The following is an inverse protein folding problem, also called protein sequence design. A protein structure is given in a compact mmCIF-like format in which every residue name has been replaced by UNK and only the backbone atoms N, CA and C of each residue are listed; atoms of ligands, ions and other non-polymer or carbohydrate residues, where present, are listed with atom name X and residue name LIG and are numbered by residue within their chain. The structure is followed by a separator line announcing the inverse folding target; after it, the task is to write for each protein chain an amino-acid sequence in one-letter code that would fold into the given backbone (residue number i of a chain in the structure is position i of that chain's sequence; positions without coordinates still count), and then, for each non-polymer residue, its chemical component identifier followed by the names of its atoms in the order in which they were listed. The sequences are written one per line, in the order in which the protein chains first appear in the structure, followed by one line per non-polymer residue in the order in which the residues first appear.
data_IF_649469983155
#
_entry.id   IF_649469983155
#
_cell.length_a   1.000
_cell.length_b   1.000
_cell.length_c   1.000
_cell.angle_alpha   90.00
_cell.angle_beta   90.00
_cell.angle_gamma   90.00
#
_symmetry.space_group_name_H-M   'P 1'
#
loop_
_entity.id
_entity.type
_entity.pdbx_description
1 polymer ?
#
# COMPACT_ATOMS: atom_id res chain seq x y z
N UNK A 1 10.44 -5.42 17.40
CA UNK A 1 11.42 -4.53 16.37
C UNK A 1 11.33 -3.30 16.29
N UNK A 2 11.75 -2.37 16.18
CA UNK A 2 10.94 -0.91 16.22
C UNK A 2 10.99 -0.60 14.74
N UNK A 3 11.21 -1.50 13.74
CA UNK A 3 11.03 -1.05 12.32
C UNK A 3 10.06 -2.04 11.44
N UNK A 4 9.62 -3.09 11.84
CA UNK A 4 8.78 -3.45 11.24
C UNK A 4 9.62 -4.99 10.23
N UNK A 5 10.93 -5.24 10.12
CA UNK A 5 11.51 -6.08 9.45
C UNK A 5 12.29 -7.30 10.48
N UNK A 6 11.64 -8.52 10.28
CA UNK A 6 12.59 -9.09 10.79
C UNK A 6 13.82 -9.67 10.43
N UNK A 7 15.13 -9.92 11.12
CA UNK A 7 16.40 -10.31 10.88
C UNK A 7 16.15 -11.51 10.73
N UNK A 8 16.69 -12.72 10.01
CA UNK A 8 16.95 -14.18 10.04
C UNK A 8 18.42 -14.16 11.11
N UNK A 9 17.98 -15.20 11.74
CA UNK A 9 18.80 -16.09 12.68
C UNK A 9 19.32 -17.19 12.00
N UNK A 10 20.37 -17.35 11.22
CA UNK A 10 21.40 -18.53 11.17
C UNK A 10 20.43 -20.11 11.63
N UNK A 11 21.09 -19.63 13.09
CA UNK A 11 20.39 -20.57 14.45
C UNK A 11 19.58 -21.26 14.38
N UNK A 12 18.35 -20.18 13.93
CA UNK A 12 17.17 -20.60 14.51
C UNK A 12 16.05 -20.92 12.97
N UNK A 13 14.92 -21.59 13.22
CA UNK A 13 14.11 -21.82 12.17
C UNK A 13 13.68 -20.89 11.32
N UNK A 14 13.70 -21.52 9.86
CA UNK A 14 13.13 -20.42 8.61
C UNK A 14 12.17 -19.26 9.21
N UNK A 15 12.38 -18.10 9.29
CA UNK A 15 11.25 -17.20 9.60
C UNK A 15 9.76 -17.33 8.80
N UNK A 16 10.04 -17.41 7.82
CA UNK A 16 8.40 -17.25 7.26
C UNK A 16 7.42 -18.43 8.14
N UNK A 17 7.97 -19.57 8.39
CA UNK A 17 7.27 -20.49 9.83
C UNK A 17 6.62 -20.29 10.74
N UNK A 18 7.35 -18.90 11.51
CA UNK A 18 6.87 -18.23 12.61
C UNK A 18 6.42 -17.42 12.10
N UNK A 19 6.60 -16.45 11.03
CA UNK A 19 5.53 -15.37 10.63
C UNK A 19 4.28 -16.05 10.36
N UNK A 20 3.98 -17.08 9.45
CA UNK A 20 2.79 -17.22 8.97
C UNK A 20 1.94 -17.86 10.52
N UNK A 21 2.74 -18.70 11.54
CA UNK A 21 2.04 -19.35 12.75
C UNK A 21 1.83 -17.96 13.28
N UNK A 22 2.29 -17.06 13.61
CA UNK A 22 2.13 -16.38 14.35
C UNK A 22 1.06 -14.78 13.72
N UNK A 23 0.86 -14.52 12.82
CA UNK A 23 0.08 -14.20 11.65
C UNK A 23 -1.45 -14.94 11.86
N UNK A 24 -1.26 -16.30 11.79
CA UNK A 24 -2.46 -17.25 11.78
C UNK A 24 -2.89 -17.24 13.25
N UNK A 25 -2.31 -17.59 14.26
CA UNK A 25 -2.78 -16.81 15.50
C UNK A 25 -3.45 -15.45 15.89
N UNK A 26 -3.14 -14.67 15.76
CA UNK A 26 -3.07 -13.66 15.77
C UNK A 26 -4.25 -13.11 14.77
N UNK A 27 -4.75 -13.49 13.75
CA UNK A 27 -6.15 -13.75 12.56
C UNK A 27 -7.02 -13.88 13.27
N UNK A 28 -7.12 -15.44 13.85
CA UNK A 28 -7.69 -16.63 15.01
C UNK A 28 -8.37 -15.39 16.22
N UNK A 29 -7.32 -14.91 16.83
CA UNK A 29 -7.58 -14.23 18.06
C UNK A 29 -8.46 -13.00 17.40
N UNK A 30 -8.39 -12.42 16.26
CA UNK A 30 -9.32 -10.97 16.04
C UNK A 30 -10.54 -11.46 15.73
N UNK A 31 -10.79 -12.72 14.88
CA UNK A 31 -12.29 -13.25 14.47
C UNK A 31 -12.95 -13.58 15.59
N UNK A 32 -12.05 -14.41 16.68
CA UNK A 32 -12.86 -14.50 17.84
C UNK A 32 -13.18 -13.65 18.96
N UNK A 33 -12.69 -12.31 18.92
CA UNK A 33 -12.99 -11.27 19.46
C UNK A 33 -14.09 -9.97 18.94
N UNK A 34 -14.05 -10.52 17.79
CA UNK A 34 -14.78 -9.24 17.10
C UNK A 34 -16.50 -9.77 17.76
N UNK A 35 -17.29 -8.17 17.81
CA UNK A 35 -18.68 -7.85 18.38
C UNK A 35 -19.75 -8.69 17.81
N UNK A 36 -20.58 -9.31 18.52
CA UNK A 36 -21.50 -10.17 18.02
C UNK A 36 -23.01 -9.81 17.98
N UNK A 37 -22.77 -8.38 18.80
CA UNK A 37 -24.10 -8.02 19.06
C UNK A 37 -24.08 -6.18 19.18
N UNK A 38 -25.27 -5.51 19.19
CA UNK A 38 -24.85 -3.94 19.16
C UNK A 38 -24.30 -3.20 20.30
N UNK A 39 -24.72 -3.81 21.91
CA UNK A 39 -23.77 -3.48 23.23
C UNK A 39 -22.30 -3.52 23.08
N UNK A 40 -22.07 -4.95 22.52
CA UNK A 40 -20.58 -5.04 21.88
C UNK A 40 -19.38 -4.10 21.26
N UNK A 41 -20.09 -3.87 20.40
CA UNK A 41 -19.68 -3.10 18.86
C UNK A 41 -19.25 -1.72 19.95
N UNK A 42 -20.35 -1.38 20.40
CA UNK A 42 -20.43 0.22 21.56
C UNK A 42 -19.23 0.38 22.38
N UNK A 43 -19.10 -0.74 23.07
CA UNK A 43 -18.33 -0.99 24.38
C UNK A 43 -16.80 -1.30 23.62
N UNK A 44 -16.78 -1.90 22.42
CA UNK A 44 -14.96 -2.28 22.06
C UNK A 44 -15.03 -0.83 21.43
N UNK A 45 -15.91 -0.19 20.81
CA UNK A 45 -15.51 1.39 19.95
C UNK A 45 -15.03 2.35 21.11
N UNK A 46 -15.61 2.27 22.22
CA UNK A 46 -14.91 2.95 23.65
C UNK A 46 -13.45 2.76 23.68
N UNK A 47 -13.93 1.24 24.22
CA UNK A 47 -11.87 0.87 24.64
C UNK A 47 -11.08 1.13 23.45
N UNK A 48 -11.46 1.07 22.36
CA UNK A 48 -10.59 1.15 20.92
C UNK A 48 -10.26 2.28 21.18
N UNK A 49 -11.33 3.25 20.77
CA UNK A 49 -11.06 4.43 20.40
C UNK A 49 -11.38 5.72 21.00
N UNK A 50 -11.63 5.50 22.30
CA UNK A 50 -11.33 6.21 24.21
C UNK A 50 -12.56 7.37 23.37
N UNK A 51 -13.76 7.25 22.32
CA UNK A 51 -14.39 8.27 21.93
C UNK A 51 -16.11 7.44 22.12
N UNK A 52 -17.26 8.16 22.21
CA UNK A 52 -18.66 7.88 22.07
C UNK A 52 -18.50 7.51 20.54
N UNK A 53 -19.32 6.34 20.22
CA UNK A 53 -20.04 5.93 19.05
C UNK A 53 -20.86 7.29 18.32
N UNK A 54 -20.44 7.71 16.46
CA UNK A 54 -20.99 8.70 15.98
C UNK A 54 -22.56 8.28 15.62
N UNK A 55 -23.45 9.84 15.86
CA UNK A 55 -24.65 9.50 15.46
C UNK A 55 -24.98 8.83 14.44
N UNK A 56 -25.90 7.82 14.45
CA UNK A 56 -26.24 6.71 13.46
C UNK A 56 -25.55 5.64 13.91
N UNK A 57 -24.90 5.15 14.61
CA UNK A 57 -24.25 3.98 15.05
C UNK A 57 -25.17 2.93 14.70
N UNK A 58 -26.21 2.55 14.98
CA UNK A 58 -26.97 1.46 15.27
C UNK A 58 -27.38 1.48 13.59
N UNK A 59 -27.71 2.39 12.91
CA UNK A 59 -28.00 2.09 11.42
C UNK A 59 -26.68 1.86 10.82
N UNK A 60 -25.55 1.67 11.28
CA UNK A 60 -24.32 1.20 10.80
C UNK A 60 -24.50 -0.59 11.47
N UNK A 61 -25.06 -0.05 12.42
CA UNK A 61 -24.86 -1.60 13.32
C UNK A 61 -25.94 -2.79 12.09
N UNK A 62 -27.05 -1.77 12.23
CA UNK A 62 -28.34 -2.78 10.63
C UNK A 62 -27.52 -3.08 9.51
N UNK A 63 -26.56 -2.45 9.28
CA UNK A 63 -25.93 -2.26 7.80
C UNK A 63 -25.20 -3.47 7.80
N UNK A 64 -24.27 -3.70 9.13
CA UNK A 64 -23.32 -4.65 9.43
C UNK A 64 -23.86 -6.02 9.21
N UNK A 65 -25.03 -6.06 10.01
CA UNK A 65 -25.86 -7.61 9.97
C UNK A 65 -26.27 -8.05 8.98
N UNK A 66 -26.76 -7.02 8.19
CA UNK A 66 -27.63 -6.98 6.89
C UNK A 66 -27.16 -7.97 5.61
N UNK A 67 -25.32 -6.94 5.95
CA UNK A 67 -24.32 -7.84 5.23
C UNK A 67 -23.20 -8.58 5.44
N UNK A 68 -23.56 -9.22 6.54
CA UNK A 68 -23.08 -10.48 7.31
C UNK A 68 -21.61 -10.06 7.65
N UNK A 69 -20.91 -8.66 7.52
CA UNK A 69 -19.92 -8.47 8.08
C UNK A 69 -19.30 -9.01 9.38
N UNK A 70 -18.14 -9.63 8.86
CA UNK A 70 -17.17 -10.40 9.99
C UNK A 70 -16.51 -9.85 10.86
N UNK A 71 -15.94 -8.78 10.55
CA UNK A 71 -15.15 -8.13 11.34
C UNK A 71 -15.90 -6.15 11.66
N UNK A 72 -16.60 -6.38 12.29
CA UNK A 72 -17.43 -5.34 12.72
C UNK A 72 -16.43 -3.90 13.39
N UNK A 73 -15.59 -4.87 14.16
CA UNK A 73 -14.92 -3.89 14.89
C UNK A 73 -13.28 -3.13 14.36
N UNK A 74 -13.52 -3.80 13.25
CA UNK A 74 -11.64 -3.05 12.60
C UNK A 74 -11.91 -2.49 11.47
N UNK A 75 -12.07 -0.96 11.89
CA UNK A 75 -11.92 0.37 11.59
C UNK A 75 -10.59 1.19 11.88
N UNK A 76 -9.76 0.80 12.02
CA UNK A 76 -8.61 1.64 13.02
C UNK A 76 -8.55 2.54 11.69
N UNK A 77 -7.58 2.35 10.68
CA UNK A 77 -7.80 2.89 9.24
C UNK A 77 -8.41 4.53 9.53
N UNK A 78 -9.64 4.39 9.65
CA UNK A 78 -10.37 5.38 9.16
C UNK A 78 -10.20 6.54 10.18
N UNK A 79 -10.14 5.48 11.73
CA UNK A 79 -10.28 6.26 13.23
C UNK A 79 -8.76 6.88 13.01
N UNK A 80 -7.61 6.98 12.40
CA UNK A 80 -6.27 6.93 12.28
C UNK A 80 -6.11 8.02 11.73
N UNK A 81 -7.28 8.15 10.35
CA UNK A 81 -7.05 9.36 9.23
C UNK A 81 -7.76 10.45 9.49
N UNK A 82 -8.84 10.42 10.53
CA UNK A 82 -9.86 11.19 10.84
C UNK A 82 -9.53 11.71 12.50
N UNK A 83 -8.53 11.24 13.27
CA UNK A 83 -8.07 11.78 14.38
C UNK A 83 -7.31 13.09 14.37
N UNK A 84 -6.43 13.33 13.65
CA UNK A 84 -5.62 14.89 13.18
C UNK A 84 -6.86 15.85 13.24
N UNK A 85 -8.30 15.59 12.68
CA UNK A 85 -9.05 16.50 12.51
C UNK A 85 -9.70 16.55 13.52
N UNK A 86 -10.01 15.88 14.44
CA UNK A 86 -10.73 16.39 15.62
C UNK A 86 -10.73 17.17 16.47
N UNK A 87 -9.21 17.87 16.44
CA UNK A 87 -9.09 19.02 17.80
C UNK A 87 -8.90 20.42 16.78
N UNK A 88 -9.37 20.31 15.11
CA UNK A 88 -9.42 21.71 14.78
C UNK A 88 -10.85 21.96 15.08
N UNK A 89 -11.11 23.55 15.20
CA UNK A 89 -12.70 23.84 15.03
C UNK A 89 -13.44 23.50 14.16
N UNK A 90 -14.88 23.19 13.86
CA UNK A 90 -15.57 23.36 13.35
C UNK A 90 -15.83 24.56 12.13
N UNK A 91 -15.56 25.62 12.78
CA UNK A 91 -15.68 26.69 11.48
C UNK A 91 -14.50 26.90 11.02
N UNK A 92 -13.46 26.19 11.67
CA UNK A 92 -12.00 26.38 10.63
C UNK A 92 -12.31 25.35 9.65
N UNK A 93 -12.53 23.98 9.81
CA UNK A 93 -12.43 22.83 8.72
C UNK A 93 -13.77 23.04 7.75
N UNK A 94 -14.43 23.61 8.02
CA UNK A 94 -15.74 24.52 6.85
C UNK A 94 -15.22 25.83 5.92
N UNK A 95 -13.98 26.45 6.70
CA UNK A 95 -13.15 27.48 5.70
C UNK A 95 -12.46 26.61 4.74
N UNK A 96 -11.60 25.59 5.40
CA UNK A 96 -9.86 24.98 4.68
C UNK A 96 -11.45 24.85 3.38
N UNK A 97 -12.97 23.69 4.07
CA UNK A 97 -13.63 22.83 2.84
C UNK A 97 -13.61 23.93 1.74
N UNK A 98 -14.42 25.41 2.02
CA UNK A 98 -15.02 26.24 1.07
C UNK A 98 -13.33 26.52 -0.20
N UNK A 99 -12.40 26.85 0.84
CA UNK A 99 -11.09 27.51 0.32
C UNK A 99 -10.27 26.23 -0.79
N UNK A 100 -10.88 24.79 -0.24
CA UNK A 100 -10.28 24.09 -1.33
C UNK A 100 -11.75 23.80 -2.69
N UNK A 101 -12.88 23.72 -2.20
CA UNK A 101 -13.70 23.80 -2.72
C UNK A 101 -13.39 24.85 -4.33
N UNK A 102 -13.27 25.65 -4.05
CA UNK A 102 -12.31 27.05 -4.55
C UNK A 102 -10.85 26.81 -6.16
N UNK A 103 -10.55 25.61 -5.25
CA UNK A 103 -9.09 25.39 -6.34
C UNK A 103 -9.80 24.41 -7.39
N UNK A 104 -9.02 24.99 -8.70
CA UNK A 104 -9.50 24.13 -9.92
C UNK A 104 -9.37 22.91 -9.99
N UNK A 105 -8.13 21.78 -9.11
CA UNK A 105 -8.13 20.93 -9.24
C UNK A 105 -9.05 20.26 -8.12
N UNK A 106 -9.84 20.60 -7.50
CA UNK A 106 -10.71 20.25 -6.40
C UNK A 106 -11.96 19.41 -7.04
N UNK A 107 -12.20 18.10 -6.71
CA UNK A 107 -13.40 17.37 -7.03
C UNK A 107 -14.55 18.04 -6.25
N UNK A 108 -15.46 18.87 -6.59
CA UNK A 108 -17.04 19.75 -6.61
C UNK A 108 -18.31 19.00 -6.54
N UNK A 109 -18.91 17.89 -6.44
CA UNK A 109 -20.08 17.52 -6.97
C UNK A 109 -21.17 18.90 -7.76
N UNK A 110 -20.90 20.42 -7.61
CA UNK A 110 -21.90 21.08 -8.23
C UNK A 110 -21.61 22.14 -8.91
N UNK A 111 -19.78 22.47 -9.67
CA UNK A 111 -19.79 22.92 -10.69
C UNK A 111 -19.02 22.70 -12.08
N UNK A 112 -19.56 21.30 -12.80
CA UNK A 112 -18.17 21.61 -13.65
C UNK A 112 -18.69 21.23 -15.37
N UNK A 113 -17.97 21.81 -16.13
CA UNK A 113 -18.34 22.01 -18.18
C UNK A 113 -17.87 20.76 -18.21
N UNK A 114 -19.07 20.27 -19.19
CA UNK A 114 -18.36 19.04 -19.57
C UNK A 114 -18.00 18.94 -20.69
N UNK A 115 -16.97 17.48 -20.36
CA UNK A 115 -16.09 16.92 -21.63
C UNK A 115 -14.21 17.61 -20.99
N UNK A 116 -13.92 18.16 -20.79
CA UNK A 116 -12.86 18.81 -20.12
C UNK A 116 -11.83 17.54 -19.22
N UNK A 117 -12.18 16.90 -18.55
CA UNK A 117 -11.70 16.16 -17.45
C UNK A 117 -12.27 14.19 -17.44
N UNK A 118 -13.01 14.21 -18.08
CA UNK A 118 -13.78 12.67 -18.11
C UNK A 118 -12.70 11.85 -17.42
N UNK A 119 -11.33 11.88 -17.49
CA UNK A 119 -10.93 10.61 -16.77
C UNK A 119 -10.46 10.93 -15.23
N UNK A 120 -10.45 12.09 -15.01
CA UNK A 120 -10.42 12.56 -13.24
C UNK A 120 -11.86 11.88 -12.67
N UNK A 121 -13.04 12.35 -13.31
CA UNK A 121 -14.42 12.13 -13.38
C UNK A 121 -14.92 10.56 -12.82
N UNK A 122 -14.34 9.89 -13.39
CA UNK A 122 -14.93 8.78 -13.51
C UNK A 122 -14.63 7.99 -11.98
N UNK A 123 -13.42 8.48 -11.22
CA UNK A 123 -13.38 7.96 -9.98
C UNK A 123 -14.29 8.42 -9.14
N UNK A 124 -14.65 9.73 -9.09
CA UNK A 124 -15.86 10.44 -8.53
C UNK A 124 -17.55 9.85 -8.85
N UNK A 125 -17.61 9.11 -10.24
CA UNK A 125 -19.00 8.68 -10.37
C UNK A 125 -18.65 7.33 -9.55
N UNK A 126 -17.88 6.62 -9.63
CA UNK A 126 -17.62 5.52 -8.70
C UNK A 126 -17.74 5.22 -7.16
N UNK A 127 -17.35 6.86 -6.95
CA UNK A 127 -17.43 6.87 -5.27
C UNK A 127 -19.02 7.08 -4.65
N UNK A 128 -20.18 7.71 -5.82
CA UNK A 128 -21.13 8.15 -5.75
C UNK A 128 -21.97 6.64 -6.07
N UNK A 129 -21.47 5.82 -6.78
CA UNK A 129 -22.04 4.67 -7.08
C UNK A 129 -21.90 3.86 -5.85
N UNK A 130 -21.07 3.69 -5.10
CA UNK A 130 -20.41 3.25 -3.92
C UNK A 130 -21.25 3.59 -2.68
N UNK A 131 -21.55 4.83 -2.40
CA UNK A 131 -22.27 5.35 -1.16
C UNK A 131 -23.99 5.50 -1.77
N UNK A 132 -24.24 5.10 -3.22
CA UNK A 132 -26.21 4.44 -3.45
C UNK A 132 -26.58 4.21 -2.20
N UNK A 133 -25.88 3.12 -1.81
CA UNK A 133 -26.63 1.74 -0.85
C UNK A 133 -26.65 2.16 0.24
N UNK A 134 -26.05 3.69 0.85
CA UNK A 134 -26.44 4.04 2.55
C UNK A 134 -26.61 5.93 2.05
N UNK A 135 -27.16 6.09 0.71
CA UNK A 135 -27.69 7.87 0.89
C UNK A 135 -28.51 7.56 1.72
N UNK A 136 -29.34 7.04 2.18
CA UNK A 136 -30.40 6.89 3.03
C UNK A 136 -30.35 7.84 4.23
N UNK A 137 -28.96 7.05 5.00
CA UNK A 137 -28.63 7.64 6.06
C UNK A 137 -27.73 8.51 5.96
N UNK A 138 -27.33 9.64 5.15
CA UNK A 138 -26.08 10.27 5.24
C UNK A 138 -26.89 11.74 5.11
N UNK A 139 -26.64 12.12 6.15
CA UNK A 139 -27.13 13.77 6.22
C UNK A 139 -26.22 14.55 4.68
N UNK A 140 -27.02 16.00 4.55
CA UNK A 140 -26.31 16.31 3.45
C UNK A 140 -25.04 16.49 3.69
N UNK A 141 -23.88 16.24 3.31
CA UNK A 141 -22.27 16.11 3.58
C UNK A 141 -21.67 16.87 2.35
N UNK A 142 -20.50 17.55 2.47
CA UNK A 142 -19.88 18.17 1.48
C UNK A 142 -18.39 17.74 1.56
N UNK A 143 -17.81 16.90 0.78
CA UNK A 143 -16.17 16.42 0.78
C UNK A 143 -15.30 16.40 -0.53
N UNK A 144 -14.34 16.65 0.07
CA UNK A 144 -13.36 17.12 -1.40
C UNK A 144 -12.51 15.97 -1.89
N UNK A 145 -12.36 15.28 -2.81
CA UNK A 145 -11.46 14.39 -3.10
C UNK A 145 -10.37 14.95 -4.43
N UNK A 146 -9.49 14.61 -3.70
CA UNK A 146 -7.87 14.55 -5.02
C UNK A 146 -8.68 13.74 -6.17
N UNK A 147 -8.13 14.50 -7.05
CA UNK A 147 -8.58 14.05 -8.72
C UNK A 147 -7.14 13.37 -8.71
N UNK A 148 -5.94 13.12 -7.90
CA UNK A 148 -4.46 12.20 -8.56
C UNK A 148 -4.55 11.12 -8.02
N UNK A 149 -3.70 10.03 -7.80
CA UNK A 149 -3.65 8.63 -7.56
C UNK A 149 -2.58 8.86 -6.44
N UNK A 150 -1.78 9.62 -6.11
CA UNK A 150 -0.67 9.83 -5.20
C UNK A 150 -1.41 11.03 -4.36
N UNK A 151 -0.75 10.66 -3.11
CA UNK A 151 -1.38 11.82 -1.91
C UNK A 151 -0.54 13.13 -2.26
N UNK A 152 -0.91 14.00 -1.49
CA UNK A 152 -0.70 15.34 -1.74
C UNK A 152 -0.58 16.21 -0.34
N UNK A 153 -0.86 15.96 0.31
CA UNK A 153 -1.23 16.54 2.16
C UNK A 153 -0.05 16.07 2.61
N UNK A 154 1.22 16.63 2.48
CA UNK A 154 2.08 16.49 3.49
C UNK A 154 2.21 17.31 4.88
N UNK A 155 2.13 16.22 5.99
CA UNK A 155 1.88 16.71 7.16
C UNK A 155 2.56 17.48 7.80
N UNK A 156 2.81 18.39 8.59
CA UNK A 156 4.30 19.01 9.37
C UNK A 156 3.61 18.30 10.44
N UNK A 157 4.68 17.73 11.58
CA UNK A 157 5.37 17.19 12.68
C UNK A 157 4.50 18.10 13.54
N UNK A 158 4.06 19.15 13.36
CA UNK A 158 3.48 20.23 14.44
C UNK A 158 2.62 19.70 14.99
N UNK A 159 1.81 19.13 13.91
CA UNK A 159 -0.12 19.11 13.87
C UNK A 159 -0.12 17.25 14.54
N UNK A 160 0.89 16.42 14.75
CA UNK A 160 0.57 15.17 15.01
C UNK A 160 0.49 15.22 17.00
N UNK A 161 1.04 16.24 17.16
CA UNK A 161 1.55 16.73 19.30
C UNK A 161 0.24 17.36 19.74
N UNK A 162 -0.34 18.05 19.34
CA UNK A 162 -0.85 19.38 20.27
C UNK A 162 -2.58 19.00 20.07
N UNK A 163 -3.15 18.66 21.56
CA UNK A 163 -4.31 18.15 20.94
C UNK A 163 -5.73 19.22 20.43
N UNK A 164 -5.25 20.71 20.63
CA UNK A 164 -5.93 21.74 19.95
C UNK A 164 -5.30 22.70 18.88
N UNK A 165 -5.82 22.70 17.76
CA UNK A 165 -5.62 23.12 16.46
C UNK A 165 -6.15 24.23 16.60
N UNK A 166 -6.22 25.13 16.80
CA UNK A 166 -6.85 26.49 16.46
C UNK A 166 -6.08 26.73 15.29
N UNK A 167 -6.57 27.71 14.09
CA UNK A 167 -6.05 27.78 12.83
C UNK A 167 -5.42 29.31 12.64
N UNK A 168 -4.32 29.18 14.22
CA UNK A 168 -3.51 29.65 13.84
C UNK A 168 -2.54 29.17 13.28
N UNK A 169 -2.02 30.47 11.84
CA UNK A 169 -0.71 30.19 11.17
C UNK A 169 0.57 29.65 11.96
N UNK A 170 0.52 28.42 11.58
CA UNK A 170 2.02 27.85 12.64
C UNK A 170 3.43 28.06 12.16
N UNK A 171 4.06 28.73 13.08
CA UNK A 171 5.17 29.83 12.65
C UNK A 171 6.08 28.38 11.89
N UNK A 172 6.35 28.78 10.34
CA UNK A 172 7.32 28.33 9.88
C UNK A 172 7.45 26.52 9.51
N UNK A 173 6.93 25.96 8.16
CA UNK A 173 7.05 24.36 7.26
C UNK A 173 8.29 23.97 7.58
N UNK A 174 8.94 23.01 8.56
CA UNK A 174 10.25 22.73 7.86
C UNK A 174 10.31 22.61 6.38
N UNK A 175 11.63 23.15 6.30
CA UNK A 175 12.22 23.13 5.07
C UNK A 175 12.46 21.93 4.40
N UNK A 176 12.52 20.56 5.29
CA UNK A 176 13.04 19.43 4.59
C UNK A 176 12.17 18.54 3.71
N UNK A 177 11.20 19.31 4.12
CA UNK A 177 10.54 18.40 3.03
C UNK A 177 9.64 16.79 3.24
N UNK A 178 10.29 16.23 2.42
CA UNK A 178 10.14 14.72 2.83
C UNK A 178 10.65 14.16 4.18
N UNK A 179 11.70 14.52 4.83
CA UNK A 179 12.32 13.89 5.30
C UNK A 179 12.02 15.29 7.34
N UNK A 180 11.27 15.49 7.42
CA UNK A 180 10.41 16.37 8.41
C UNK A 180 10.31 15.79 9.73
N UNK A 181 10.11 14.35 9.50
CA UNK A 181 9.99 13.88 11.07
C UNK A 181 10.81 14.47 11.92
N UNK A 182 10.92 14.70 12.93
CA UNK A 182 11.85 15.08 14.70
C UNK A 182 11.97 13.43 14.50
N UNK A 183 13.13 13.60 15.22
CA UNK A 183 13.59 12.02 15.65
C UNK A 183 13.79 10.95 14.82
N UNK A 184 12.93 11.31 13.65
CA UNK A 184 13.06 9.19 13.07
C UNK A 184 14.74 9.81 12.58
N UNK A 185 14.56 8.21 11.71
CA UNK A 185 15.96 7.65 11.07
C UNK A 185 15.76 8.93 9.73
N UNK A 186 15.12 8.82 9.31
CA UNK A 186 15.15 9.77 7.81
C UNK A 186 15.52 11.22 7.88
N UNK A 187 15.29 11.60 9.23
CA UNK A 187 15.76 13.08 9.18
C UNK A 187 17.01 13.10 9.21
N UNK A 188 17.97 12.47 9.75
CA UNK A 188 19.18 12.35 9.46
C UNK A 188 20.18 11.68 8.37
N UNK A 189 19.71 11.43 7.13
CA UNK A 189 19.71 11.30 6.10
C UNK A 189 19.85 12.50 5.21
N UNK A 190 20.67 12.80 4.26
CA UNK A 190 20.67 13.53 2.44
C UNK A 190 19.83 12.69 2.08
N UNK A 191 18.65 13.53 1.44
CA UNK A 191 18.26 12.78 0.28
C UNK A 191 18.75 13.33 -0.85
N UNK A 192 19.80 12.96 -1.50
CA UNK A 192 20.04 13.45 -2.98
C UNK A 192 19.14 11.57 -3.86
N UNK A 193 18.23 12.38 -4.66
CA UNK A 193 17.42 11.49 -5.35
C UNK A 193 18.50 11.06 -6.74
N UNK A 194 19.24 12.22 -6.98
CA UNK A 194 19.85 11.81 -8.27
C UNK A 194 21.45 11.00 -8.06
N UNK A 195 22.11 10.81 -6.55
CA UNK A 195 22.87 10.29 -6.36
C UNK A 195 22.21 8.40 -6.27
N UNK A 196 23.46 7.52 -6.30
CA UNK A 196 23.38 6.41 -6.04
C UNK A 196 22.18 5.88 -4.58
N UNK A 197 21.88 5.12 -5.05
CA UNK A 197 20.36 4.85 -3.59
C UNK A 197 21.73 4.16 -2.83
N UNK A 198 21.42 4.28 -0.98
CA UNK A 198 22.00 3.48 -0.23
C UNK A 198 22.60 2.25 -0.66
N UNK A 199 23.11 1.69 0.07
CA UNK A 199 23.39 0.22 0.10
C UNK A 199 22.90 -0.88 0.46
N UNK A 200 22.15 -1.82 -0.34
CA UNK A 200 21.28 -2.99 0.86
C UNK A 200 22.06 -3.53 1.72
N UNK A 201 21.44 -3.72 2.87
CA UNK A 201 21.79 -4.76 4.21
C UNK A 201 22.23 -5.84 3.47
N UNK A 202 23.60 -6.69 3.93
CA UNK A 202 23.49 -7.65 3.63
C UNK A 202 22.98 -9.06 4.07
N UNK A 203 22.48 -8.76 5.45
CA UNK A 203 21.33 -9.53 6.18
C UNK A 203 20.28 -9.60 5.88
N UNK A 204 19.63 -10.79 5.52
CA UNK A 204 18.37 -10.94 5.19
C UNK A 204 17.08 -10.83 5.92
N UNK A 205 16.63 -10.25 5.69
CA UNK A 205 15.24 -10.31 6.83
C UNK A 205 13.69 -10.46 5.57
N UNK A 206 12.35 -10.26 6.80
CA UNK A 206 10.79 -10.57 6.09
C UNK A 206 10.71 -9.89 6.96
N UNK A 207 9.88 -8.96 6.20
CA UNK A 207 8.39 -8.06 7.03
C UNK A 207 7.49 -9.11 8.06
N UNK A 208 7.37 -8.08 9.21
CA UNK A 208 6.61 -9.03 10.47
C UNK A 208 5.58 -7.51 10.68
N UNK A 209 5.94 -6.86 10.45
CA UNK A 209 5.13 -5.76 9.91
C UNK A 209 4.72 -4.82 9.34
N UNK A 210 3.54 -4.86 8.24
CA UNK A 210 3.76 -4.08 6.65
C UNK A 210 3.70 -3.04 6.95
N UNK A 211 2.62 -2.26 8.34
CA UNK A 211 2.70 -0.69 8.16
C UNK A 211 4.06 0.26 8.58
N UNK A 212 5.01 -0.80 9.58
CA UNK A 212 6.06 -0.36 10.33
C UNK A 212 7.30 -0.20 8.81
N UNK A 213 6.98 -1.15 8.53
CA UNK A 213 8.56 -1.86 7.17
C UNK A 213 7.46 -0.90 5.97
N UNK A 214 6.85 -0.18 5.72
CA UNK A 214 6.55 0.69 4.68
C UNK A 214 6.27 2.13 5.08
N UNK A 215 7.36 2.47 6.34
CA UNK A 215 7.30 4.02 6.96
C UNK A 215 8.37 4.31 6.13
N UNK A 216 8.52 5.20 5.17
CA UNK A 216 9.64 6.04 4.92
C UNK A 216 10.19 7.08 5.53
N UNK A 217 9.97 7.16 7.18
CA UNK A 217 10.50 7.87 8.16
C UNK A 217 11.59 6.71 8.92
N UNK A 218 11.17 5.46 9.04
CA UNK A 218 11.81 4.51 9.48
C UNK A 218 12.51 3.80 8.48
N UNK A 219 12.26 4.13 7.18
CA UNK A 219 13.38 3.58 5.71
C UNK A 219 13.29 4.76 5.07
N UNK A 220 14.35 5.22 5.45
CA UNK A 220 14.60 6.44 3.92
C UNK A 220 15.21 6.17 2.74
N UNK A 221 15.62 4.24 2.42
CA UNK A 221 15.73 3.60 0.96
C UNK A 221 14.40 3.96 0.69
N UNK A 222 12.88 4.15 1.24
CA UNK A 222 12.20 4.24 0.11
C UNK A 222 11.91 5.40 -0.61
N UNK A 223 12.23 6.44 -0.30
CA UNK A 223 12.78 7.92 -0.84
C UNK A 223 13.23 7.44 -2.33
N UNK A 224 14.22 6.25 -2.63
CA UNK A 224 14.55 6.31 -4.08
C UNK A 224 13.96 5.23 -4.94
N UNK A 225 12.88 4.25 -4.24
CA UNK A 225 12.24 3.55 -5.02
C UNK A 225 10.55 3.30 -5.07
N UNK A 226 10.09 4.06 -4.32
CA UNK A 226 8.69 4.10 -4.42
C UNK A 226 8.63 5.50 -5.73
N UNK A 227 7.37 5.31 -6.28
CA UNK A 227 6.93 6.28 -7.69
C UNK A 227 6.43 7.88 -6.74
N UNK A 228 5.88 7.63 -5.80
CA UNK A 228 5.60 9.19 -4.96
C UNK A 228 6.57 9.94 -4.83
N UNK A 229 8.14 9.30 -4.43
CA UNK A 229 9.32 10.05 -3.87
C UNK A 229 9.92 10.45 -5.39
N UNK A 230 9.71 9.64 -6.08
CA UNK A 230 10.64 10.24 -7.31
C UNK A 230 10.09 10.88 -8.07
N UNK A 231 8.82 11.07 -7.37
CA UNK A 231 8.19 12.84 -8.53
C UNK A 231 8.90 14.00 -8.13
N UNK A 232 9.56 14.00 -6.95
CA UNK A 232 9.94 15.70 -6.34
C UNK A 232 10.82 15.07 -5.29
N UNK A 233 11.87 15.92 -5.84
CA UNK A 233 12.85 15.95 -5.18
C UNK A 233 13.37 15.67 -3.62
N UNK A 234 12.93 16.64 -2.84
CA UNK A 234 12.73 16.67 -1.44
C UNK A 234 11.73 16.74 -1.10
N UNK A 235 10.74 16.52 -1.88
CA UNK A 235 9.17 16.83 -1.76
C UNK A 235 8.99 18.30 -1.17
N UNK A 236 7.52 18.72 -1.48
CA UNK A 236 7.28 19.91 -0.96
C UNK A 236 7.13 19.91 0.57
N UNK A 237 7.66 21.38 0.90
CA UNK A 237 7.97 21.71 2.70
C UNK A 237 6.04 20.68 2.65
N UNK A 238 6.22 20.55 4.40
CA UNK A 238 4.65 20.14 4.79
C UNK A 238 3.61 21.58 4.45
N UNK A 239 2.38 20.95 4.80
CA UNK A 239 1.35 22.25 4.40
C UNK A 239 1.30 22.70 5.97
N UNK A 240 0.93 24.24 5.86
CA UNK A 240 0.87 25.58 7.48
C UNK A 240 -0.55 24.81 7.98
N UNK A 241 -1.70 23.99 7.26
CA UNK A 241 -2.67 23.72 7.61
C UNK A 241 -3.29 22.29 7.31
N UNK A 242 -3.66 21.68 8.48
CA UNK A 242 -4.48 20.34 8.31
C UNK A 242 -5.52 20.24 7.61
N UNK A 243 -5.20 19.93 6.34
CA UNK A 243 -6.57 20.41 5.34
C UNK A 243 -7.21 18.78 5.18
N UNK A 244 -8.71 18.73 5.30
CA UNK A 244 -9.31 17.62 4.96
C UNK A 244 -9.88 16.83 3.62
N UNK A 245 -8.99 16.45 2.66
CA UNK A 245 -8.98 16.29 1.64
C UNK A 245 -9.02 14.91 1.64
N UNK A 246 -9.89 14.11 1.21
CA UNK A 246 -10.07 12.41 0.78
C UNK A 246 -9.23 12.29 -0.18
N UNK A 247 -8.71 11.30 -0.46
CA UNK A 247 -8.07 10.33 -1.43
C UNK A 247 -7.58 8.63 -1.83
N UNK A 248 -7.15 8.65 -2.88
CA UNK A 248 -7.28 7.00 -2.94
C UNK A 248 -6.45 6.34 -2.19
N UNK A 249 -5.31 6.74 -2.01
CA UNK A 249 -4.13 6.73 -1.43
C UNK A 249 -3.64 7.30 0.27
N UNK A 250 -2.59 7.03 0.77
CA UNK A 250 -1.98 7.94 2.08
C UNK A 250 -0.81 7.05 2.03
N UNK A 251 0.33 8.20 2.78
CA UNK A 251 1.15 7.51 3.16
C UNK A 251 2.00 7.76 5.13
N UNK A 252 2.46 7.15 5.83
CA UNK A 252 2.60 7.54 7.56
C UNK A 252 3.21 8.90 7.31
N UNK A 253 3.42 9.74 6.13
CA UNK A 253 3.81 11.48 6.13
C UNK A 253 2.42 12.34 5.35
N UNK A 254 1.33 11.64 5.06
CA UNK A 254 0.38 12.44 4.39
C UNK A 254 -0.50 12.63 5.47
N UNK A 255 -1.75 13.51 5.73
CA UNK A 255 -2.94 13.08 6.25
C UNK A 255 -4.00 13.21 5.46
N UNK A 256 -3.96 12.87 4.36
CA UNK A 256 -4.65 12.66 3.54
C UNK A 256 -6.33 11.59 3.42
N UNK A 257 -6.96 11.64 3.90
CA UNK A 257 -8.19 10.60 4.50
C UNK A 257 -8.40 9.50 3.28
N UNK A 258 -7.76 8.25 3.77
CA UNK A 258 -8.45 7.31 2.66
C UNK A 258 -9.44 6.96 2.60
N UNK A 259 -10.05 6.79 1.02
CA UNK A 259 -11.33 6.55 0.67
C UNK A 259 -11.17 5.37 0.21
N UNK A 260 -12.27 4.38 0.17
CA UNK A 260 -12.61 3.15 -0.12
C UNK A 260 -12.42 2.92 -1.68
N UNK A 261 -11.56 2.67 -2.39
CA UNK A 261 -11.79 2.27 -3.89
C UNK A 261 -12.42 1.45 -4.68
N UNK A 262 -13.13 1.91 -5.98
CA UNK A 262 -14.30 1.30 -6.78
C UNK A 262 -13.37 0.40 -6.95
N UNK A 263 -14.26 -1.25 -7.44
CA UNK A 263 -13.13 -1.81 -8.39
C UNK A 263 -13.29 -1.72 -10.04
N UNK A 264 -13.74 -0.73 -10.68
CA UNK A 264 -13.68 -0.58 -11.55
C UNK A 264 -13.17 0.59 -12.08
N UNK A 265 -12.41 1.63 -11.13
CA UNK A 265 -11.42 2.59 -11.86
C UNK A 265 -10.14 2.41 -12.25
N UNK A 266 -10.13 0.51 -12.02
CA UNK A 266 -9.05 0.20 -13.10
C UNK A 266 -9.56 -0.65 -14.18
N UNK A 267 -10.02 0.13 -15.04
CA UNK A 267 -10.22 -0.28 -16.27
C UNK A 267 -9.14 -0.39 -17.47
N UNK A 268 -8.28 -0.68 -17.37
CA UNK A 268 -8.65 -1.48 -18.98
C UNK A 268 -8.56 -3.11 -18.54
N UNK A 269 -9.37 -3.88 -19.73
CA UNK A 269 -9.15 -5.64 -19.49
C UNK A 269 -7.51 -5.83 -19.69
N UNK A 270 -6.56 -5.15 -19.42
CA UNK A 270 -5.61 -5.87 -20.20
C UNK A 270 -4.73 -6.94 -18.82
N UNK A 271 -4.06 -7.74 -18.80
CA UNK A 271 -3.20 -8.12 -18.14
C UNK A 271 -1.96 -7.12 -17.15
N UNK A 272 -2.12 -6.29 -17.30
CA UNK A 272 -1.56 -4.74 -17.28
C UNK A 272 -1.93 -3.76 -16.58
N UNK A 273 -1.29 -3.50 -15.34
CA UNK A 273 -2.10 -2.09 -14.39
C UNK A 273 -1.47 -0.65 -15.07
N UNK A 274 -2.20 -0.26 -15.76
CA UNK A 274 -1.92 1.06 -16.67
C UNK A 274 -2.49 1.86 -14.90
N UNK A 275 -1.15 2.31 -14.02
CA UNK A 275 -0.97 2.63 -12.88
C UNK A 275 0.08 3.85 -13.61
N UNK A 276 -0.43 5.30 -13.83
CA UNK A 276 0.25 6.24 -14.29
C UNK A 276 1.75 5.79 -14.73
N UNK A 277 2.30 5.77 -15.85
CA UNK A 277 3.42 5.82 -15.89
C UNK A 277 4.39 6.83 -15.22
N UNK A 278 5.28 7.39 -14.54
CA UNK A 278 6.20 8.63 -13.90
C UNK A 278 5.89 9.60 -14.84
N UNK A 279 5.84 10.59 -14.35
CA UNK A 279 5.26 11.50 -15.69
C UNK A 279 6.32 12.59 -15.40
N UNK A 280 7.50 12.29 -14.92
CA UNK A 280 8.54 13.08 -14.57
C UNK A 280 10.10 12.00 -14.83
N UNK A 281 10.60 12.97 -15.41
CA UNK A 281 12.39 12.95 -16.10
C UNK A 281 12.69 11.52 -16.73
N UNK A 282 13.11 11.12 -17.46
CA UNK A 282 13.51 10.04 -18.11
C UNK A 282 13.95 9.39 -17.15
N UNK A 283 14.77 9.56 -16.51
CA UNK A 283 16.19 8.65 -15.52
C UNK A 283 15.66 8.05 -14.15
N UNK A 284 14.95 9.34 -13.49
CA UNK A 284 14.24 8.97 -11.90
C UNK A 284 13.68 7.70 -11.77
N UNK A 285 12.68 7.39 -12.42
CA UNK A 285 11.23 6.88 -12.58
C UNK A 285 12.27 5.25 -13.12
N UNK A 286 13.66 5.38 -13.33
CA UNK A 286 14.00 3.86 -13.57
C UNK A 286 14.12 2.90 -12.36
N UNK A 287 14.37 3.39 -11.10
CA UNK A 287 14.78 3.63 -9.84
C UNK A 287 13.59 2.70 -9.18
N UNK A 288 11.97 2.99 -9.69
CA UNK A 288 11.16 2.72 -9.29
C UNK A 288 10.82 0.98 -9.65
N UNK A 289 10.60 0.52 -7.58
CA UNK A 289 10.27 -0.67 -7.94
C UNK A 289 9.29 -1.86 -8.59
N UNK A 290 8.68 -1.49 -9.52
CA UNK A 290 8.02 -1.77 -10.79
C UNK A 290 9.12 -2.04 -11.86
N UNK A 291 10.15 -1.00 -11.92
CA UNK A 291 11.20 -1.26 -13.15
C UNK A 291 12.14 -1.88 -12.35
N UNK A 292 12.60 -1.94 -11.21
CA UNK A 292 13.24 -2.67 -10.62
C UNK A 292 12.95 -4.47 -10.19
N UNK A 293 11.52 -4.76 -10.43
CA UNK A 293 10.74 -5.89 -10.69
C UNK A 293 11.54 -6.52 -11.62
N UNK A 294 11.44 -6.10 -13.07
CA UNK A 294 11.27 -6.27 -14.69
C UNK A 294 13.13 -6.11 -14.73
N UNK A 295 13.69 -5.78 -14.32
CA UNK A 295 15.33 -5.40 -13.76
C UNK A 295 15.75 -6.91 -13.22
N UNK A 296 15.00 -7.23 -12.05
CA UNK A 296 15.65 -8.42 -10.85
C UNK A 296 15.35 -9.71 -11.90
N UNK A 297 13.92 -9.52 -12.48
CA UNK A 297 13.61 -11.01 -13.00
C UNK A 297 14.12 -11.41 -14.28
N UNK A 298 14.61 -10.30 -15.16
CA UNK A 298 15.26 -10.56 -16.38
C UNK A 298 16.80 -10.63 -16.36
N UNK A 299 17.21 -10.41 -15.19
CA UNK A 299 18.84 -10.10 -14.94
C UNK A 299 19.65 -11.39 -14.64
N UNK A 300 19.86 -12.52 -15.85
CA UNK A 300 19.80 -13.89 -15.60
C UNK A 300 21.79 -14.03 -15.00
N UNK A 301 22.59 -13.05 -15.04
CA UNK A 301 23.91 -12.82 -14.77
C UNK A 301 24.21 -13.02 -13.29
N UNK A 302 25.06 -13.97 -13.04
CA UNK A 302 25.05 -14.14 -11.68
C UNK A 302 24.80 -15.02 -10.62
N UNK A 303 25.03 -14.72 -9.43
CA UNK A 303 24.20 -15.67 -8.34
C UNK A 303 23.73 -14.72 -7.25
N UNK A 304 22.75 -15.58 -6.45
CA UNK A 304 21.73 -14.43 -5.73
C UNK A 304 22.16 -15.51 -4.34
N UNK A 305 22.30 -15.19 -3.29
CA UNK A 305 21.93 -15.75 -1.80
C UNK A 305 20.58 -16.10 -1.17
N UNK A 306 20.45 -17.51 -0.78
CA UNK A 306 19.28 -17.45 -0.71
C UNK A 306 18.93 -18.48 0.71
N UNK A 307 18.26 -18.93 1.13
CA UNK A 307 17.60 -19.68 2.16
C UNK A 307 17.35 -21.12 1.95
N UNK A 308 17.78 -21.85 2.34
CA UNK A 308 17.25 -23.10 2.14
C UNK A 308 15.86 -23.76 2.62
N UNK A 309 14.63 -24.32 1.37
CA UNK A 309 13.88 -24.17 1.13
C UNK A 309 13.62 -25.92 1.86
N UNK A 310 14.58 -26.57 1.95
CA UNK A 310 14.55 -27.92 2.66
C UNK A 310 14.13 -27.98 4.23
N UNK A 311 14.05 -26.86 4.93
CA UNK A 311 14.59 -26.67 6.35
C UNK A 311 12.96 -26.78 6.64
N UNK A 312 12.72 -28.52 7.83
CA UNK A 312 11.21 -28.41 8.69
C UNK A 312 11.24 -26.96 9.67
N UNK A 313 10.43 -27.11 10.34
CA UNK A 313 9.42 -25.75 10.95
C UNK A 313 10.56 -25.57 12.17
N UNK A 314 11.46 -26.97 12.65
CA UNK A 314 11.85 -26.59 13.96
C UNK A 314 13.99 -27.13 13.45
N UNK A 315 14.23 -27.19 12.37
CA UNK A 315 15.72 -27.06 11.96
C UNK A 315 16.28 -25.63 11.73
N UNK A 316 17.29 -25.18 11.82
CA UNK A 316 18.44 -23.84 11.98
C UNK A 316 18.46 -23.86 10.22
N UNK A 317 17.55 -22.53 9.76
CA UNK A 317 17.86 -22.49 8.72
C UNK A 317 19.15 -22.11 7.69
N UNK A 318 20.07 -21.97 8.63
CA UNK A 318 21.56 -21.94 8.33
C UNK A 318 21.58 -20.82 7.47
N UNK A 319 23.38 -20.68 7.12
CA UNK A 319 23.60 -20.19 5.97
C UNK A 319 23.36 -19.88 4.68
N UNK A 320 22.65 -18.90 3.89
CA UNK A 320 22.10 -18.61 2.57
C UNK A 320 22.96 -19.08 1.63
N UNK A 321 22.49 -20.19 0.78
CA UNK A 321 23.15 -20.68 -0.34
C UNK A 321 23.44 -20.19 -1.76
N UNK A 322 24.29 -19.78 -2.74
CA UNK A 322 24.63 -19.22 -3.90
C UNK A 322 24.13 -19.84 -4.80
N UNK A 323 22.51 -19.29 -5.57
CA UNK A 323 22.13 -20.05 -6.42
C UNK A 323 22.15 -19.33 -7.90
N UNK A 324 22.40 -19.64 -9.49
CA UNK A 324 22.51 -19.00 -10.34
C UNK A 324 21.23 -18.83 -10.92
N UNK A 325 21.01 -17.23 -11.16
CA UNK A 325 20.06 -16.74 -11.63
C UNK A 325 19.65 -16.92 -12.83
N UNK A 326 20.30 -17.20 -13.38
CA UNK A 326 19.75 -18.10 -15.08
C UNK A 326 19.49 -19.27 -14.75
N UNK A 327 18.93 -20.41 -13.13
CA UNK A 327 18.32 -21.24 -13.08
C UNK A 327 16.95 -20.07 -12.69
N UNK A 328 17.43 -19.32 -11.51
CA UNK A 328 16.08 -19.25 -10.49
C UNK A 328 14.96 -18.17 -11.07
N UNK A 329 15.52 -17.28 -11.82
CA UNK A 329 14.66 -16.30 -12.39
C UNK A 329 13.53 -16.84 -13.38
N UNK A 330 14.50 -17.78 -14.62
CA UNK A 330 12.75 -18.14 -15.58
C UNK A 330 12.42 -19.53 -14.81
N UNK A 331 12.93 -19.94 -13.73
CA UNK A 331 11.68 -20.84 -13.10
C UNK A 331 11.05 -20.69 -12.33
N UNK A 332 10.74 -19.43 -11.56
CA UNK A 332 10.03 -19.07 -10.77
C UNK A 332 9.16 -18.06 -11.31
N UNK A 333 9.59 -17.03 -12.08
CA UNK A 333 8.88 -15.64 -12.83
C UNK A 333 9.24 -15.46 -14.40
N UNK A 334 7.71 -15.78 -14.79
CA UNK A 334 7.44 -14.73 -15.54
C UNK A 334 7.08 -13.59 -15.64
N UNK A 335 7.95 -12.51 -16.19
CA UNK A 335 7.66 -10.75 -15.79
C UNK A 335 7.63 -10.17 -17.10
N UNK A 336 6.62 -10.17 -17.63
CA UNK A 336 6.83 -8.66 -19.14
C UNK A 336 6.63 -7.50 -18.90
N UNK A 337 7.23 -6.66 -19.47
CA UNK A 337 6.30 -4.88 -19.66
C UNK A 337 5.39 -5.31 -20.72
N UNK A 338 4.35 -4.37 -20.19
CA UNK A 338 2.96 -4.25 -21.01
C UNK A 338 3.39 -4.18 -22.56
N UNK A 339 2.73 -5.21 -23.18
CA UNK A 339 2.94 -4.71 -25.19
C UNK A 339 1.97 -3.14 -24.97
N UNK A 340 2.83 -1.93 -25.44
CA UNK A 340 2.65 -0.60 -25.46
C UNK A 340 1.08 -0.26 -26.51
N UNK A 341 0.34 -0.98 -26.50
CA UNK A 341 -0.61 -1.00 -27.73
C UNK A 341 -1.95 -0.16 -26.48
N UNK A 342 -1.95 0.65 -25.64
CA UNK A 342 -2.71 1.10 -25.08
C UNK A 342 -3.15 2.54 -24.65
N UNK A 343 -2.01 3.18 -25.14
CA UNK A 343 -2.14 4.94 -25.06
C UNK A 343 -1.29 5.28 -25.78
N UNK A 344 -1.55 5.58 -27.00
CA UNK A 344 -0.27 6.44 -27.96
C UNK A 344 0.64 7.84 -27.83
N UNK A 345 1.40 7.32 -26.77
CA UNK A 345 2.62 8.03 -26.50
C UNK A 345 3.21 7.66 -26.47
N UNK A 346 4.29 7.36 -27.81
CA UNK A 346 5.46 6.50 -28.00
C UNK A 346 6.86 6.91 -27.36
N UNK A 347 7.20 8.14 -26.53
CA UNK A 347 8.24 8.65 -26.28
C UNK A 347 8.56 7.50 -25.19
N UNK A 348 7.58 7.24 -23.85
CA UNK A 348 7.78 6.46 -23.33
C UNK A 348 8.36 4.71 -23.34
N UNK A 349 7.43 4.29 -24.71
CA UNK A 349 7.33 3.26 -24.86
C UNK A 349 9.36 2.75 -25.25
N UNK A 350 10.02 3.58 -25.82
CA UNK A 350 11.69 3.99 -26.65
C UNK A 350 12.41 3.28 -25.34
N UNK A 351 12.13 3.73 -23.58
CA UNK A 351 12.83 4.20 -22.83
C UNK A 351 12.83 2.55 -22.55
N UNK A 352 11.67 1.91 -22.58
CA UNK A 352 11.55 0.00 -21.67
C UNK A 352 11.83 -0.75 -22.99
N UNK A 353 11.78 -0.55 -24.17
CA UNK A 353 12.80 -1.01 -25.01
C UNK A 353 13.91 -1.49 -25.31
N UNK A 354 14.76 -0.42 -24.50
CA UNK A 354 16.54 -0.34 -24.38
C UNK A 354 17.10 -1.35 -23.51
N UNK A 355 15.89 -1.53 -22.05
CA UNK A 355 16.42 -2.62 -20.71
C UNK A 355 16.28 -3.70 -21.22
N UNK A 356 16.48 -4.54 -22.46
CA UNK A 356 16.44 -6.11 -22.21
C UNK A 356 14.84 -6.41 -22.08
N UNK A 357 14.84 -7.11 -23.28
CA UNK A 357 14.05 -8.09 -23.56
C UNK A 357 12.21 -7.77 -23.32
N UNK A 358 11.57 -7.66 -24.63
CA UNK A 358 10.13 -7.86 -24.73
C UNK A 358 9.37 -9.34 -24.58
N UNK A 359 9.70 -10.25 -23.61
CA UNK A 359 8.64 -11.36 -23.33
C UNK A 359 7.16 -10.95 -23.34
N UNK A 360 7.01 -11.33 -24.51
CA UNK A 360 4.97 -11.42 -24.37
C UNK A 360 5.24 -12.64 -23.05
N UNK A 361 3.78 -12.02 -21.86
CA UNK A 361 3.58 -12.80 -21.07
C UNK A 361 2.70 -14.31 -21.78
N UNK A 362 3.47 -14.94 -21.22
CA UNK A 362 2.78 -16.27 -22.06
C UNK A 362 1.86 -16.50 -20.16
N UNK A 363 0.92 -17.36 -20.74
CA UNK A 363 -0.56 -17.67 -19.76
C UNK A 363 -0.09 -18.16 -18.33
N UNK A 364 -1.38 -17.61 -17.57
CA UNK A 364 -1.41 -17.23 -16.06
C UNK A 364 -0.52 -18.50 -15.50
N UNK A 365 0.93 -18.43 -14.84
CA UNK A 365 0.75 -19.25 -13.08
C UNK A 365 0.36 -18.61 -12.53
N UNK A 366 0.86 -20.12 -11.14
CA UNK A 366 -0.47 -19.99 -9.86
C UNK A 366 -0.19 -18.95 -9.56
N UNK A 367 0.78 -18.27 -9.10
CA UNK A 367 1.48 -16.84 -8.45
C UNK A 367 1.12 -15.63 -9.13
N UNK A 368 0.70 -14.70 -8.62
CA UNK A 368 0.38 -13.20 -8.90
C UNK A 368 0.80 -12.72 -8.19
N UNK A 369 1.87 -11.60 -8.79
CA UNK A 369 2.76 -10.54 -8.42
C UNK A 369 1.56 -9.54 -8.10
N UNK A 370 1.88 -8.59 -7.27
CA UNK A 370 0.87 -7.22 -7.43
C UNK A 370 1.95 -6.17 -6.72
N UNK A 371 2.21 -5.39 -7.83
CA UNK A 371 3.01 -4.08 -7.92
C UNK A 371 2.54 -2.49 -7.83
N UNK A 372 2.34 -1.79 -6.87
CA UNK A 372 1.95 -0.20 -6.61
C UNK A 372 2.95 0.60 -7.37
N UNK A 373 2.36 1.79 -8.02
CA UNK A 373 2.63 2.94 -9.06
C UNK A 373 3.39 3.61 -8.21
N UNK A 374 2.52 4.82 -8.78
CA UNK A 374 2.74 6.29 -8.34
C UNK A 374 2.08 6.26 -6.71
N UNK A 375 1.01 5.85 -6.49
CA UNK A 375 -0.02 5.26 -5.41
C UNK A 375 -0.32 4.31 -6.03
N UNK A 376 -1.85 3.84 -5.49
CA UNK A 376 -2.33 2.61 -5.49
C UNK A 376 -2.53 2.01 -6.52
N UNK A 377 -2.80 1.12 -6.26
CA UNK A 377 -3.11 -0.10 -7.74
C UNK A 377 -4.77 -0.96 -6.87
N UNK A 378 -5.41 -0.88 -8.04
CA UNK A 378 -6.92 -1.51 -8.34
C UNK A 378 -6.93 -3.30 -8.47
N UNK A 379 -5.91 -3.42 -9.01
CA UNK A 379 -5.56 -5.08 -9.16
C UNK A 379 -5.54 -5.23 -7.88
N UNK A 380 -5.08 -4.70 -6.78
CA UNK A 380 -5.00 -5.65 -5.56
C UNK A 380 -6.95 -5.76 -5.07
N UNK A 381 -7.57 -5.35 -5.06
CA UNK A 381 -8.73 -5.47 -5.37
C UNK A 381 -9.16 -6.79 -5.90
N UNK A 382 -8.70 -6.25 -7.16
CA UNK A 382 -9.56 -7.57 -8.15
C UNK A 382 -8.96 -8.70 -7.90
N UNK A 383 -7.72 -9.00 -7.63
CA UNK A 383 -6.47 -10.03 -7.33
C UNK A 383 -7.42 -10.58 -5.54
N UNK A 384 -7.58 -9.84 -4.56
CA UNK A 384 -8.36 -10.30 -2.81
C UNK A 384 -9.79 -10.60 -3.34
N UNK A 385 -10.66 -10.03 -4.00
CA UNK A 385 -11.96 -10.14 -4.20
C UNK A 385 -12.22 -11.51 -5.23
N UNK A 386 -11.75 -12.67 -5.33
CA UNK A 386 -12.79 -13.94 -6.27
C UNK A 386 -13.90 -13.98 -5.38
N UNK A 387 -14.49 -13.57 -4.15
CA UNK A 387 -15.27 -13.15 -3.14
C UNK A 387 -15.46 -11.47 -3.04
N UNK A 388 -16.33 -10.98 -3.48
CA UNK A 388 -16.59 -9.66 -3.29
C UNK A 388 -16.10 -8.42 -2.03
N UNK A 389 -15.77 -7.08 -2.43
CA UNK A 389 -15.90 -6.19 -1.27
C UNK A 389 -14.04 -5.86 -0.79
N UNK A 390 -13.53 -5.49 -1.79
CA UNK A 390 -11.81 -4.79 -1.10
C UNK A 390 -11.22 -3.57 -1.66
N UNK A 391 -11.36 -2.63 -1.42
CA UNK A 391 -10.75 -1.48 -1.25
C UNK A 391 -9.40 -0.78 -0.51
N UNK A 392 -8.73 0.17 -0.47
CA UNK A 392 -7.48 0.56 0.16
C UNK A 392 -8.02 0.62 1.39
N UNK A 393 -9.51 0.51 1.95
CA UNK A 393 -9.32 0.80 3.26
C UNK A 393 -9.88 -0.18 4.30
N UNK A 394 -8.90 -1.63 3.43
CA UNK A 394 -9.02 -2.71 4.44
C UNK A 394 -7.54 -3.38 4.73
N UNK A 395 -6.54 -2.52 5.06
CA UNK A 395 -5.56 -3.40 5.87
C UNK A 395 -5.62 -4.13 6.86
N UNK A 396 -6.76 -3.51 7.53
CA UNK A 396 -6.98 -3.90 8.69
C UNK A 396 -8.02 -5.21 9.05
N UNK A 397 -8.45 -5.69 7.66
CA UNK A 397 -9.06 -7.04 7.78
C UNK A 397 -8.77 -7.44 6.61
N UNK A 398 -7.25 -7.59 6.66
CA UNK A 398 -6.49 -8.55 5.52
C UNK A 398 -5.32 -8.91 6.81
N UNK A 399 -4.53 -9.94 6.76
CA UNK A 399 -3.38 -10.34 7.73
C UNK A 399 -2.13 -10.57 6.64
N UNK A 400 -1.33 -9.95 6.76
CA UNK A 400 0.09 -10.26 5.69
C UNK A 400 0.26 -11.50 6.17
N UNK A 401 1.03 -12.66 5.80
CA UNK A 401 1.09 -14.25 6.03
C UNK A 401 0.11 -14.79 6.12
N UNK A 402 -1.14 -13.93 6.15
CA UNK A 402 -2.60 -15.29 6.58
C UNK A 402 -2.97 -14.82 4.73
N UNK A 403 -3.32 -13.63 4.31
CA UNK A 403 -4.17 -13.35 2.99
C UNK A 403 -3.05 -13.14 1.83
N UNK A 404 -1.71 -12.82 2.25
CA UNK A 404 -0.83 -12.65 1.12
C UNK A 404 0.34 -12.73 1.47
N UNK A 405 1.85 -12.53 0.82
CA UNK A 405 2.79 -12.64 1.29
C UNK A 405 3.28 -11.28 1.19
N UNK A 406 3.56 -10.11 2.12
CA UNK A 406 4.20 -9.41 2.04
C UNK A 406 6.09 -9.29 1.60
N UNK A 407 6.20 -8.16 0.67
CA UNK A 407 7.62 -8.63 0.20
C UNK A 407 8.16 -6.83 0.02
N UNK A 408 9.33 -6.42 0.21
CA UNK A 408 10.14 -5.16 0.75
C UNK A 408 9.94 -4.38 -0.64
N UNK A 409 10.01 -3.48 -0.69
CA UNK A 409 9.75 -2.62 -1.80
C UNK A 409 11.84 -2.65 -2.32
N UNK A 410 12.52 -3.23 -2.10
CA UNK A 410 14.01 -3.12 -2.67
C UNK A 410 14.03 -4.78 -2.99
N UNK A 411 12.97 -5.50 -2.87
CA UNK A 411 12.44 -7.37 -3.50
C UNK A 411 13.74 -7.74 -3.13
N UNK A 412 14.23 -7.21 -1.76
CA UNK A 412 15.26 -8.26 -1.16
C UNK A 412 15.29 -9.78 -1.10
N UNK A 413 13.88 -9.86 -0.15
CA UNK A 413 13.14 -10.73 0.25
C UNK A 413 12.26 -12.18 -1.31
N UNK A 414 12.15 -11.71 -2.13
CA UNK A 414 11.27 -11.86 -3.22
C UNK A 414 11.79 -13.17 -3.41
N UNK A 415 12.64 -13.38 -3.75
CA UNK A 415 13.53 -14.81 -4.33
C UNK A 415 13.83 -15.76 -3.02
N UNK A 416 13.89 -15.48 -1.86
CA UNK A 416 13.59 -15.92 -0.78
C UNK A 416 11.73 -16.54 -0.18
N UNK A 417 11.27 -15.83 -0.65
CA UNK A 417 9.64 -15.81 -0.43
C UNK A 417 9.74 -16.99 -1.87
N UNK A 418 9.91 -16.64 -2.35
CA UNK A 418 9.30 -17.53 -3.86
C UNK A 418 9.82 -19.23 -3.49
N UNK A 419 10.97 -19.38 -3.16
CA UNK A 419 11.84 -20.69 -3.03
C UNK A 419 11.58 -21.37 -1.96
N UNK A 420 10.79 -20.17 -0.90
CA UNK A 420 10.19 -21.28 0.19
C UNK A 420 8.58 -21.74 0.22
N UNK A 421 7.68 -21.19 -0.92
CA UNK A 421 6.33 -21.51 -1.42
C UNK A 421 6.52 -22.24 -2.41
N UNK A 422 7.40 -21.88 -3.53
CA UNK A 422 7.85 -23.14 -4.67
C UNK A 422 8.79 -24.26 -4.87
N UNK A 423 9.71 -24.32 -3.63
CA UNK A 423 11.07 -24.73 -4.02
C UNK A 423 11.63 -24.53 -4.89
N UNK A 424 12.69 -25.08 -5.20
CA UNK A 424 13.65 -24.74 -5.95
C UNK A 424 13.70 -24.85 -7.50
N UNK A 425 14.21 -24.49 -8.21
CA UNK A 425 14.07 -24.53 -9.81
C UNK A 425 13.48 -25.51 -10.48
N UNK A 426 13.44 -27.15 -9.82
CA UNK A 426 12.69 -28.01 -9.59
C UNK A 426 11.62 -28.49 -9.44
N UNK A 427 10.82 -27.54 -8.22
CA UNK A 427 9.75 -27.59 -7.56
C UNK A 427 10.32 -28.13 -6.20
N UNK A 428 11.56 -29.24 -5.78
CA UNK A 428 11.52 -29.44 -4.61
C UNK A 428 11.46 -28.90 -3.69
N UNK A 429 11.37 -29.01 -2.14
CA UNK A 429 11.14 -28.47 -0.74
C UNK A 429 10.58 -27.21 -0.90
N UNK A 430 9.12 -26.97 -1.43
CA UNK A 430 7.81 -26.20 -1.91
C UNK A 430 6.79 -26.87 -0.57
N UNK A 431 7.06 -25.54 -0.02
CA UNK A 431 6.09 -25.06 1.27
C UNK A 431 4.27 -24.66 0.59
N UNK A 432 4.00 -24.81 -0.54
CA UNK A 432 2.40 -24.97 -0.83
C UNK A 432 1.51 -24.82 0.14
N UNK A 433 1.68 -26.05 0.69
CA UNK A 433 0.30 -26.04 1.72
C UNK A 433 0.53 -24.73 2.96
N UNK A 434 1.48 -23.94 2.92
CA UNK A 434 1.58 -22.93 3.90
C UNK A 434 1.12 -21.35 3.36
N UNK A 435 0.91 -21.70 1.64
CA UNK A 435 0.94 -20.41 1.30
C UNK A 435 -0.25 -19.59 1.55
N UNK A 436 -0.45 -18.67 1.66
CA UNK A 436 -1.43 -17.52 2.25
C UNK A 436 -2.72 -17.53 1.22
N UNK A 437 -4.01 -17.32 1.45
CA UNK A 437 -5.39 -17.44 0.56
C UNK A 437 -5.39 -18.92 0.27
N UNK A 438 -4.47 -20.07 0.79
CA UNK A 438 -4.89 -21.48 -0.07
C UNK A 438 -6.42 -22.17 0.68
N UNK A 439 -6.67 -21.57 1.88
CA UNK A 439 -7.86 -22.10 3.08
C UNK A 439 -8.82 -21.41 2.07
N UNK A 440 -8.85 -19.91 1.58
CA UNK A 440 -9.93 -19.22 0.91
C UNK A 440 -10.20 -18.98 -0.38
N UNK A 441 -9.40 -19.44 -1.52
CA UNK A 441 -9.56 -19.61 -2.88
C UNK A 441 -8.68 -20.31 -3.77
N UNK A 442 -7.30 -20.81 -2.90
CA UNK A 442 -6.50 -21.65 -4.06
C UNK A 442 -5.79 -20.90 -4.78
N UNK A 443 -5.74 -20.19 -4.66
CA UNK A 443 -4.25 -19.40 -5.20
C UNK A 443 -3.53 -17.99 -4.38
N UNK A 444 -2.17 -18.60 -4.04
CA UNK A 444 -1.07 -17.94 -3.79
C UNK A 444 -1.20 -16.55 -4.25
N UNK A 445 -1.29 -15.49 -3.21
CA UNK A 445 -1.04 -13.81 -3.71
C UNK A 445 0.40 -13.40 -3.14
N UNK A 446 1.41 -13.33 -3.65
CA UNK A 446 2.06 -12.50 -3.45
C UNK A 446 2.03 -10.68 -3.87
N UNK A 447 2.57 -9.92 -2.34
CA UNK A 447 2.01 -8.25 -2.69
C UNK A 447 3.06 -7.39 -2.11
N UNK A 448 3.38 -6.77 -3.25
CA UNK A 448 4.61 -5.54 -3.00
C UNK A 448 3.28 -4.61 -3.28
N UNK A 449 3.60 -3.83 -1.94
CA UNK A 449 2.75 -2.86 -1.70
C UNK A 449 3.55 -2.00 -1.25
#
# INVERSE_FOLDING_TARGET
MANGLLEVNPEGPHPIFQLIHGAEAAWSHKLRRASTNFPQVVEEYRRRYKRAPPRGFEDWWNYVQKHAVHLPDEYDQIQADLEPFWGIEPTDLLALRAELEAKVDSVVNTSFEAGKYGQLIRGSEDIIDLLGDVEEFLPPFRAVFSPHDAPNRLSDYVFSSSANISRKKFPGTDPKGWISAPGSPARNRSIDLDGMPPPKTTRKTFIHDHSLAMDPCLHPDHFFRRGQFLSDEKGHAPQREMVPEFAYCSSRIHHNIRIPTPGTTGSTNGCCGAGAAPHTAQTRGRRSHRVNLLRITNHLQGTLPILSPFKSPTEPVGESTQMRKARLNPGMMDAGAPSCAIRGRTSICRGCSRGGGTRACRRHGPTNLQVDGNGWSGRFKRLATSSSLFGTRFIDRIAHWVHYIPIQLDLSDLHDALVFFRGDASGAGAHEVLAPGRKTNGMCRLILK
#
